data_IF_478453107360
#
_entry.id   IF_478453107360
#
_cell.length_a   1.000
_cell.length_b   1.000
_cell.length_c   1.000
_cell.angle_alpha   90.00
_cell.angle_beta   90.00
_cell.angle_gamma   90.00
#
_symmetry.space_group_name_H-M   'P 1'
#
loop_
_entity.id
_entity.type
_entity.pdbx_description
1 polymer ?
#
# COMPACT_ATOMS: atom_id res chain seq x y z
N UNK A 1 -8.54 2.98 -17.48
CA UNK A 1 -8.13 3.55 -18.77
C UNK A 1 -8.88 5.04 -18.41
N UNK A 2 -10.03 5.27 -17.80
CA UNK A 2 -11.00 6.57 -17.78
C UNK A 2 -9.84 7.85 -16.83
N UNK A 3 -9.20 7.56 -16.21
CA UNK A 3 -8.00 8.57 -14.97
C UNK A 3 -6.92 8.93 -16.28
N UNK A 4 -6.42 7.41 -17.17
CA UNK A 4 -5.46 8.39 -17.77
C UNK A 4 -5.66 9.15 -18.75
N UNK A 5 -7.01 8.96 -19.69
CA UNK A 5 -7.75 9.53 -20.65
C UNK A 5 -7.45 10.97 -19.78
N UNK A 6 -8.12 10.91 -19.15
CA UNK A 6 -8.90 12.53 -18.03
C UNK A 6 -7.23 13.50 -18.33
N UNK A 7 -6.00 12.91 -17.57
CA UNK A 7 -4.88 13.26 -17.23
C UNK A 7 -4.65 13.89 -18.58
N UNK A 8 -4.05 13.01 -19.39
CA UNK A 8 -3.58 13.19 -21.12
C UNK A 8 -4.63 14.60 -21.53
N UNK A 9 -6.02 14.49 -21.95
CA UNK A 9 -6.80 15.47 -22.19
C UNK A 9 -6.14 16.42 -21.71
N UNK A 10 -5.78 16.66 -19.96
CA UNK A 10 -5.54 18.06 -19.45
C UNK A 10 -4.22 18.72 -19.96
N UNK A 11 -3.61 17.57 -19.83
CA UNK A 11 -2.32 17.61 -19.97
C UNK A 11 -1.83 18.44 -21.30
N UNK A 12 -2.24 17.68 -22.27
CA UNK A 12 -2.79 17.86 -23.91
C UNK A 12 -3.34 19.64 -23.80
N UNK A 13 -4.13 20.16 -22.88
CA UNK A 13 -4.37 21.63 -23.29
C UNK A 13 -3.52 22.50 -22.14
N UNK A 14 -3.37 22.01 -21.52
CA UNK A 14 -2.30 22.93 -20.44
C UNK A 14 -0.81 23.11 -20.51
N UNK A 15 -0.50 24.38 -20.51
CA UNK A 15 1.01 24.40 -20.55
C UNK A 15 1.74 25.01 -19.16
N UNK A 16 0.57 24.89 -18.22
CA UNK A 16 1.48 25.35 -16.64
C UNK A 16 1.70 23.62 -16.00
N UNK A 17 2.22 23.32 -15.03
CA UNK A 17 2.39 22.53 -14.19
C UNK A 17 1.53 22.70 -13.07
N UNK A 18 1.25 21.04 -12.95
CA UNK A 18 0.07 20.80 -12.52
C UNK A 18 0.20 19.86 -11.31
N UNK A 19 -0.45 19.77 -10.42
CA UNK A 19 -0.77 18.51 -9.44
C UNK A 19 -1.67 17.84 -9.34
N UNK A 20 -1.72 16.95 -9.57
CA UNK A 20 -2.61 15.74 -9.57
C UNK A 20 -2.71 14.75 -8.38
N UNK A 21 -3.76 14.95 -7.93
CA UNK A 21 -4.56 14.37 -7.08
C UNK A 21 -5.36 13.04 -7.21
N UNK A 22 -4.64 12.33 -7.56
CA UNK A 22 -6.07 10.40 -8.45
C UNK A 22 -5.92 9.75 -6.88
N UNK A 23 -7.18 9.76 -6.44
CA UNK A 23 -7.86 9.22 -5.27
C UNK A 23 -8.40 7.59 -5.84
N UNK A 24 -8.11 6.10 -5.68
CA UNK A 24 -7.71 5.34 -5.78
C UNK A 24 -7.85 4.25 -4.73
N UNK A 25 -9.19 3.68 -4.92
CA UNK A 25 -9.93 2.61 -3.85
C UNK A 25 -8.84 2.00 -3.21
N UNK A 26 -8.09 1.00 -2.39
CA UNK A 26 -7.50 -0.08 -2.07
C UNK A 26 -7.94 -1.38 -2.64
N UNK A 27 -6.65 -2.04 -3.56
CA UNK A 27 -6.89 -3.23 -4.52
C UNK A 27 -7.34 -2.82 -6.35
N UNK A 28 -7.47 -1.47 -5.94
CA UNK A 28 -7.94 -1.33 -7.49
C UNK A 28 -7.01 -1.17 -8.99
N UNK A 29 -5.77 -1.44 -8.45
CA UNK A 29 -5.11 -1.35 -9.61
C UNK A 29 -4.43 0.10 -9.72
N UNK A 30 -4.33 0.87 -8.66
CA UNK A 30 -3.25 1.73 -8.81
C UNK A 30 -2.15 2.41 -9.08
N UNK A 31 -1.50 0.48 -8.91
CA UNK A 31 -0.17 0.80 -9.50
C UNK A 31 -0.26 -0.01 -10.76
N UNK A 32 -0.84 -0.22 -11.47
CA UNK A 32 -1.25 -0.40 -13.24
C UNK A 32 -1.58 0.51 -13.81
N UNK A 33 -2.13 1.54 -12.85
CA UNK A 33 -2.92 2.90 -13.51
C UNK A 33 -1.66 3.93 -13.88
N UNK A 34 -0.48 3.93 -13.01
CA UNK A 34 0.20 4.65 -12.59
C UNK A 34 1.27 4.28 -13.75
N UNK A 35 1.59 2.50 -14.07
CA UNK A 35 2.26 2.12 -14.84
C UNK A 35 2.40 2.45 -16.53
N UNK A 36 0.63 2.56 -16.20
CA UNK A 36 -0.26 2.53 -17.88
C UNK A 36 0.35 4.58 -18.29
N UNK A 37 0.48 5.10 -16.93
CA UNK A 37 0.17 7.04 -17.68
C UNK A 37 1.42 7.10 -17.60
N UNK A 38 2.83 6.19 -17.11
CA UNK A 38 3.90 6.15 -17.22
C UNK A 38 4.38 6.06 -18.70
N UNK A 39 3.69 4.96 -18.88
CA UNK A 39 3.68 4.52 -20.42
C UNK A 39 3.18 5.31 -21.33
N UNK A 40 2.60 6.04 -21.71
CA UNK A 40 1.88 7.29 -21.86
C UNK A 40 2.44 8.46 -21.85
N UNK A 41 3.08 9.21 -21.27
CA UNK A 41 4.53 9.82 -20.85
C UNK A 41 5.43 9.54 -21.68
N UNK A 42 5.70 8.36 -21.70
CA UNK A 42 7.13 7.88 -22.17
C UNK A 42 6.67 8.07 -23.83
N UNK A 43 5.62 7.74 -24.09
CA UNK A 43 5.16 7.43 -26.00
C UNK A 43 5.25 8.56 -26.29
N UNK A 44 4.34 9.63 -25.84
CA UNK A 44 4.00 10.98 -26.16
C UNK A 44 4.78 11.50 -25.82
N UNK A 45 6.32 11.55 -25.46
CA UNK A 45 7.08 12.55 -25.09
C UNK A 45 6.73 13.64 -24.18
N UNK A 46 5.78 13.55 -23.05
CA UNK A 46 5.15 14.62 -22.85
C UNK A 46 6.43 14.96 -21.60
N UNK A 47 6.84 14.60 -21.22
CA UNK A 47 8.37 14.62 -20.19
C UNK A 47 9.20 14.20 -20.48
N UNK A 48 10.28 14.95 -20.28
CA UNK A 48 12.16 14.39 -20.63
C UNK A 48 12.67 13.52 -19.27
N UNK A 49 12.06 13.61 -18.00
CA UNK A 49 12.04 13.13 -16.76
C UNK A 49 11.27 12.44 -16.59
N UNK A 50 11.21 11.15 -15.85
CA UNK A 50 9.60 10.74 -15.28
C UNK A 50 10.42 10.01 -13.86
N UNK A 51 9.87 10.46 -12.45
CA UNK A 51 10.39 9.85 -11.52
C UNK A 51 9.36 9.15 -10.89
N UNK A 52 9.79 8.00 -10.40
CA UNK A 52 8.89 7.12 -9.30
C UNK A 52 8.92 7.23 -8.11
N UNK A 53 8.59 7.30 -7.69
CA UNK A 53 8.86 7.53 -6.29
C UNK A 53 8.11 6.58 -4.93
N UNK A 54 9.07 6.06 -4.68
CA UNK A 54 8.54 4.94 -3.15
C UNK A 54 9.17 5.30 -1.55
N UNK A 55 8.38 5.04 -0.54
CA UNK A 55 8.48 5.35 0.38
C UNK A 55 10.22 4.52 1.17
N UNK A 56 10.07 3.42 0.56
CA UNK A 56 11.35 2.67 0.79
C UNK A 56 11.50 1.50 0.07
N UNK A 57 13.10 1.01 0.78
CA UNK A 57 13.59 0.12 -0.12
C UNK A 57 12.77 -1.33 -0.49
N UNK A 58 11.60 -1.62 0.57
CA UNK A 58 11.38 -3.02 0.86
C UNK A 58 9.69 -2.39 -0.13
N UNK A 59 9.04 -1.83 -0.57
CA UNK A 59 8.06 -0.97 -1.12
C UNK A 59 8.30 -0.66 -2.76
N UNK A 60 9.57 -0.52 -2.46
CA UNK A 60 10.27 -0.69 -3.82
C UNK A 60 10.68 -1.44 -4.80
N UNK A 61 10.50 -2.88 -4.03
CA UNK A 61 10.37 -4.35 -4.39
C UNK A 61 9.41 -4.56 -4.91
N UNK A 62 8.55 -4.21 -4.55
CA UNK A 62 6.65 -4.42 -4.39
C UNK A 62 6.00 -3.75 -5.70
N UNK A 63 6.16 -2.47 -5.19
CA UNK A 63 5.57 -1.48 -6.43
C UNK A 63 6.14 -0.73 -7.46
N UNK A 64 7.54 -0.86 -7.33
CA UNK A 64 8.99 -0.63 -8.12
C UNK A 64 8.48 -1.70 -9.07
N UNK A 65 8.70 -3.14 -8.50
CA UNK A 65 8.19 -4.72 -9.66
C UNK A 65 7.49 -4.79 -10.44
N UNK A 66 6.23 -4.77 -9.62
CA UNK A 66 4.89 -4.34 -11.00
C UNK A 66 4.84 -3.35 -11.69
N UNK A 67 4.92 -2.07 -11.29
CA UNK A 67 5.41 -1.16 -12.55
C UNK A 67 6.30 -1.25 -13.50
N UNK A 68 7.12 -1.15 -12.91
CA UNK A 68 8.68 -1.88 -13.49
C UNK A 68 8.20 -2.78 -14.58
N UNK A 69 8.17 -4.45 -14.14
CA UNK A 69 7.78 -5.36 -14.95
C UNK A 69 6.50 -4.96 -15.92
N UNK A 70 6.13 -4.24 -15.62
CA UNK A 70 5.03 -3.64 -16.56
C UNK A 70 5.55 -3.31 -17.71
N UNK A 71 6.28 -2.14 -17.44
CA UNK A 71 7.03 -1.09 -18.50
C UNK A 71 8.53 -1.99 -18.35
N UNK A 72 8.76 -2.91 -18.08
CA UNK A 72 9.72 -3.52 -19.00
C UNK A 72 9.16 -4.69 -19.99
N UNK A 73 8.06 -5.47 -19.83
CA UNK A 73 7.39 -5.60 -21.31
C UNK A 73 7.43 -5.38 -22.06
N UNK A 74 6.98 -3.82 -22.22
CA UNK A 74 7.22 -2.95 -23.59
C UNK A 74 8.91 -2.37 -23.74
N UNK A 75 9.39 -3.17 -23.17
CA UNK A 75 11.39 -2.91 -23.66
C UNK A 75 11.33 -1.40 -23.35
N UNK A 76 10.70 -0.82 -22.58
CA UNK A 76 10.97 0.72 -21.80
C UNK A 76 11.72 0.31 -20.12
N UNK A 77 13.28 0.99 -19.99
CA UNK A 77 14.25 0.84 -18.97
C UNK A 77 13.40 1.77 -18.02
N UNK A 78 13.88 0.91 -17.01
CA UNK A 78 13.29 1.47 -15.48
C UNK A 78 15.06 1.50 -14.46
N UNK A 79 15.68 3.18 -14.12
CA UNK A 79 16.82 2.93 -13.93
C UNK A 79 16.48 2.70 -12.26
N UNK A 80 16.74 2.01 -11.30
CA UNK A 80 16.99 2.19 -9.93
C UNK A 80 18.01 3.27 -9.52
N UNK A 81 17.44 3.70 -8.40
CA UNK A 81 18.44 4.31 -7.50
C UNK A 81 17.71 4.28 -6.08
N UNK A 82 18.07 3.53 -5.19
CA UNK A 82 17.82 3.00 -3.75
C UNK A 82 19.11 2.62 -2.71
N UNK A 83 20.52 3.11 -2.70
CA UNK A 83 21.51 2.95 -2.30
C UNK A 83 21.98 4.25 -2.15
N UNK A 84 22.07 4.52 -1.16
CA UNK A 84 23.69 5.54 -1.24
C UNK A 84 25.01 5.14 -0.63
N UNK A 85 25.28 4.13 -1.15
CA UNK A 85 26.29 3.23 -1.08
C UNK A 85 26.91 3.48 -2.60
N UNK A 86 26.50 3.66 -3.81
CA UNK A 86 26.90 4.05 -4.56
C UNK A 86 26.82 5.82 -4.86
N UNK A 87 28.28 6.08 -4.62
CA UNK A 87 28.20 7.49 -3.62
C UNK A 87 27.53 8.69 -5.09
N UNK A 88 27.31 9.27 -3.61
CA UNK A 88 26.15 10.60 -4.08
C UNK A 88 26.74 10.96 -6.13
N UNK A 89 27.24 11.49 -6.43
CA UNK A 89 28.26 11.69 -7.60
C UNK A 89 27.60 10.39 -8.88
N UNK A 90 27.40 9.31 -8.50
CA UNK A 90 26.89 8.05 -9.31
C UNK A 90 25.24 7.95 -9.22
N UNK A 91 24.84 8.74 -8.03
CA UNK A 91 23.30 8.47 -8.49
C UNK A 91 22.86 10.03 -9.17
N UNK A 92 23.81 10.91 -9.14
CA UNK A 92 23.63 12.36 -9.44
C UNK A 92 24.03 12.45 -11.41
N UNK A 93 24.66 11.67 -11.62
CA UNK A 93 25.25 11.15 -13.21
C UNK A 93 24.15 10.23 -13.75
N UNK A 94 23.41 9.68 -13.65
CA UNK A 94 22.48 8.89 -13.38
C UNK A 94 21.08 9.44 -13.45
N UNK A 95 21.30 10.73 -12.77
CA UNK A 95 19.99 11.33 -12.92
C UNK A 95 20.22 12.13 -14.11
N UNK A 96 21.27 13.16 -14.10
CA UNK A 96 21.83 13.96 -15.39
C UNK A 96 21.51 13.12 -16.80
N UNK A 97 21.70 12.28 -16.70
CA UNK A 97 21.76 10.83 -18.14
C UNK A 97 19.92 11.57 -18.83
N UNK A 98 20.34 12.08 -19.78
CA UNK A 98 19.12 12.36 -20.61
C UNK A 98 18.42 10.94 -21.09
N UNK A 99 19.47 10.34 -21.60
CA UNK A 99 18.64 8.52 -21.89
C UNK A 99 17.92 7.75 -20.94
N UNK A 100 18.32 7.69 -19.35
CA UNK A 100 18.05 7.53 -18.25
C UNK A 100 16.55 8.23 -17.70
N UNK A 101 15.26 8.38 -19.04
CA UNK A 101 14.46 8.99 -18.72
C UNK A 101 13.45 8.60 -17.59
N UNK A 102 13.52 7.75 -17.09
CA UNK A 102 12.09 6.72 -16.22
C UNK A 102 13.22 6.09 -15.10
N UNK A 103 12.88 7.01 -13.93
CA UNK A 103 13.82 7.05 -12.72
C UNK A 103 13.13 6.31 -11.44
N UNK A 104 13.21 5.39 -11.14
CA UNK A 104 12.93 5.07 -9.19
C UNK A 104 13.54 5.41 -8.35
N UNK A 105 13.15 6.02 -7.60
CA UNK A 105 14.17 6.28 -6.56
C UNK A 105 13.14 6.61 -5.01
N UNK A 106 13.97 6.95 -4.37
CA UNK A 106 13.63 7.27 -2.62
C UNK A 106 13.76 8.93 -2.64
N UNK A 107 12.44 9.06 -1.81
CA UNK A 107 12.12 10.57 -1.39
C UNK A 107 13.34 11.39 -1.03
N UNK A 108 14.47 10.72 -0.45
CA UNK A 108 15.34 11.04 0.10
C UNK A 108 16.49 10.88 -0.82
N UNK A 109 17.21 10.32 -1.73
CA UNK A 109 17.55 10.68 -2.84
C UNK A 109 17.13 12.01 -3.90
N UNK A 110 15.62 12.25 -3.63
CA UNK A 110 15.17 13.19 -4.74
C UNK A 110 15.60 14.82 -4.03
N UNK A 111 15.78 14.32 -2.51
CA UNK A 111 16.13 15.56 -2.19
C UNK A 111 18.00 15.86 -1.51
N UNK A 112 18.24 14.86 -2.12
CA UNK A 112 20.13 15.11 -2.76
C UNK A 112 20.71 15.68 -3.78
N UNK A 113 19.46 14.92 -4.99
CA UNK A 113 19.48 15.74 -6.31
C UNK A 113 19.33 17.11 -6.35
N UNK A 114 18.80 17.37 -5.04
CA UNK A 114 18.24 18.89 -5.01
C UNK A 114 19.17 19.63 -4.62
N UNK A 115 20.33 19.27 -3.28
CA UNK A 115 21.64 19.64 -3.02
C UNK A 115 22.80 20.02 -3.96
N UNK A 116 22.74 19.27 -4.97
CA UNK A 116 24.34 19.44 -6.30
C UNK A 116 23.35 19.67 -7.30
N UNK A 117 24.48 20.28 -8.69
CA UNK A 117 23.66 20.98 -9.85
C UNK A 117 23.51 19.24 -10.32
N UNK A 118 22.56 19.48 -11.12
CA UNK A 118 22.06 18.63 -12.26
C UNK A 118 21.59 18.92 -13.35
N UNK A 119 21.79 18.30 -14.31
CA UNK A 119 21.36 18.41 -15.92
C UNK A 119 19.68 19.32 -15.74
N UNK A 120 19.38 20.04 -16.17
CA UNK A 120 18.34 20.94 -16.41
C UNK A 120 17.43 20.20 -17.30
N UNK A 121 16.59 20.16 -16.93
CA UNK A 121 15.24 19.23 -17.82
C UNK A 121 14.38 20.18 -17.98
N UNK A 122 13.02 20.46 -19.11
CA UNK A 122 12.44 21.21 -19.00
C UNK A 122 10.91 20.85 -18.92
N UNK A 123 10.40 19.39 -18.33
CA UNK A 123 9.41 18.86 -18.11
C UNK A 123 9.82 17.55 -17.30
N UNK A 124 9.30 18.14 -16.12
CA UNK A 124 9.35 16.62 -15.28
C UNK A 124 7.89 16.29 -14.57
N UNK A 125 7.85 14.94 -14.86
CA UNK A 125 6.70 14.38 -13.85
C UNK A 125 7.49 13.00 -12.92
N UNK A 126 6.66 13.73 -11.89
CA UNK A 126 6.94 12.96 -10.75
C UNK A 126 5.80 12.22 -10.05
N UNK A 127 5.85 10.99 -9.93
CA UNK A 127 4.85 10.29 -9.38
C UNK A 127 4.98 9.08 -8.45
N UNK A 128 3.97 9.35 -7.42
CA UNK A 128 3.95 9.38 -5.72
C UNK A 128 2.51 8.33 -5.70
N UNK A 129 2.91 6.87 -5.13
CA UNK A 129 2.15 6.06 -4.54
C UNK A 129 2.29 5.90 -3.26
N UNK A 130 1.12 6.10 -2.49
CA UNK A 130 0.58 5.94 -1.21
C UNK A 130 1.07 7.63 -0.58
N UNK A 131 0.52 8.85 -1.14
CA UNK A 131 0.87 10.12 -0.87
C UNK A 131 0.72 10.12 0.31
N UNK A 132 -0.04 9.31 1.46
CA UNK A 132 -0.48 9.68 2.48
C UNK A 132 -0.04 9.61 3.71
N UNK A 133 1.78 8.64 3.83
CA UNK A 133 2.62 7.78 4.06
C UNK A 133 3.37 8.89 4.67
N UNK A 134 3.90 8.41 5.97
CA UNK A 134 4.75 9.31 6.77
C UNK A 134 6.07 10.21 6.34
N UNK A 135 5.62 11.40 6.06
CA UNK A 135 6.99 12.00 6.44
C UNK A 135 5.99 13.51 6.44
N UNK A 136 4.64 13.66 7.14
CA UNK A 136 3.74 14.61 6.94
C UNK A 136 4.17 16.12 7.25
N UNK A 137 5.56 15.95 7.58
CA UNK A 137 6.55 17.53 7.68
C UNK A 137 7.19 17.75 6.36
N UNK A 138 8.10 16.10 6.65
CA UNK A 138 9.28 16.53 5.56
C UNK A 138 8.90 16.31 4.31
N UNK A 139 7.87 14.80 3.63
CA UNK A 139 7.46 14.89 2.45
C UNK A 139 7.22 16.11 2.39
N UNK A 140 5.88 16.11 3.01
CA UNK A 140 5.31 17.72 2.74
C UNK A 140 6.06 18.96 2.48
N UNK A 141 6.94 19.03 3.21
CA UNK A 141 7.99 20.31 3.26
C UNK A 141 8.70 20.35 2.02
N UNK A 142 9.65 18.75 1.56
CA UNK A 142 10.14 18.54 0.76
C UNK A 142 9.43 18.85 -0.63
N UNK A 143 8.88 18.20 -1.20
CA UNK A 143 7.57 18.10 -2.37
C UNK A 143 7.11 19.73 -2.00
N UNK A 144 6.39 20.41 -1.06
CA UNK A 144 6.19 22.03 -0.90
C UNK A 144 7.33 22.51 -1.62
N UNK A 145 8.78 22.34 -0.71
CA UNK A 145 9.51 23.34 -1.25
C UNK A 145 9.97 23.04 -2.70
N UNK A 146 9.90 21.68 -3.17
CA UNK A 146 10.06 21.48 -4.70
C UNK A 146 8.94 22.27 -5.61
N UNK A 147 7.58 21.89 -4.84
CA UNK A 147 6.28 22.88 -5.27
C UNK A 147 6.18 24.29 -5.66
N UNK A 148 6.73 24.96 -4.34
CA UNK A 148 7.04 26.30 -4.19
C UNK A 148 7.96 27.26 -4.71
N UNK A 149 8.77 26.35 -5.22
CA UNK A 149 10.35 27.12 -6.11
C UNK A 149 11.18 27.63 -5.56
N UNK A 150 11.15 26.91 -3.60
CA UNK A 150 12.37 27.47 -2.79
C UNK A 150 13.78 26.58 -3.23
N UNK A 151 14.02 26.18 -4.46
CA UNK A 151 15.30 25.72 -4.24
C UNK A 151 15.47 25.38 -6.13
N UNK A 152 16.99 25.19 -6.54
CA UNK A 152 17.28 24.90 -8.01
C UNK A 152 16.94 23.88 -8.72
N UNK A 153 15.82 24.13 -8.59
CA UNK A 153 15.12 23.57 -10.01
C UNK A 153 14.54 23.95 -10.71
N UNK A 154 14.39 26.08 -10.24
CA UNK A 154 13.76 27.31 -11.04
C UNK A 154 13.25 27.36 -12.19
N UNK A 155 13.80 26.75 -12.87
CA UNK A 155 13.49 26.46 -14.40
C UNK A 155 12.61 25.05 -15.26
N UNK A 156 12.81 24.07 -14.59
CA UNK A 156 11.92 23.28 -14.78
C UNK A 156 10.88 23.25 -14.61
N UNK A 157 9.63 22.88 -15.79
CA UNK A 157 8.01 22.40 -15.26
C UNK A 157 7.99 20.98 -14.88
N UNK A 158 7.99 21.14 -13.12
CA UNK A 158 7.04 19.88 -12.44
C UNK A 158 5.87 19.57 -12.30
N UNK A 159 5.16 18.05 -12.85
CA UNK A 159 3.82 18.48 -12.43
C UNK A 159 3.37 16.97 -11.47
N UNK A 160 3.18 17.08 -10.11
CA UNK A 160 3.03 15.90 -9.82
C UNK A 160 1.58 14.48 -10.03
N UNK A 161 1.98 13.65 -9.88
CA UNK A 161 1.38 13.02 -10.07
C UNK A 161 1.05 11.81 -8.82
N UNK A 162 0.19 12.30 -7.73
CA UNK A 162 0.03 10.98 -6.15
C UNK A 162 -1.37 10.62 -6.10
N UNK A 163 -0.76 9.52 -6.25
CA UNK A 163 -1.88 8.32 -5.72
C UNK A 163 -2.18 7.75 -4.41
N UNK A 164 -3.33 7.67 -3.84
CA UNK A 164 -3.65 7.28 -2.78
C UNK A 164 -5.20 6.72 -2.34
N UNK A 165 -5.20 5.97 -1.70
CA UNK A 165 -6.56 5.41 -1.09
C UNK A 165 -7.19 6.08 0.15
N UNK A 166 -6.65 6.98 0.72
CA UNK A 166 -6.94 7.75 1.98
C UNK A 166 -6.09 8.79 2.14
N UNK A 167 -6.29 9.88 0.77
CA UNK A 167 -5.95 11.46 0.99
C UNK A 167 -6.25 11.97 2.51
N UNK A 168 -5.67 12.57 3.23
CA UNK A 168 -5.75 13.45 4.34
C UNK A 168 -6.18 14.42 4.18
N UNK A 169 -5.82 15.58 4.84
CA UNK A 169 -6.41 16.93 4.65
C UNK A 169 -5.07 17.89 3.82
N UNK A 170 -3.74 17.15 4.66
CA UNK A 170 -2.80 18.18 4.18
C UNK A 170 -2.35 17.31 3.01
N UNK A 171 -2.97 16.06 2.28
CA UNK A 171 -2.58 15.67 0.87
C UNK A 171 -3.82 16.49 -0.11
N UNK A 172 -5.12 17.00 0.11
CA UNK A 172 -5.78 17.92 -0.62
C UNK A 172 -5.19 19.23 -0.46
N UNK A 173 -4.72 19.49 0.58
CA UNK A 173 -4.00 21.02 -0.11
C UNK A 173 -2.92 21.38 -0.38
N UNK A 174 -2.34 20.18 -0.66
CA UNK A 174 -0.93 20.37 -1.53
C UNK A 174 -1.26 19.79 -3.02
N UNK A 175 -2.56 18.79 -3.26
CA UNK A 175 -2.52 18.13 -4.51
C UNK A 175 -4.11 18.62 -5.05
N UNK A 176 -5.05 18.31 -4.53
CA UNK A 176 -6.42 18.59 -4.45
C UNK A 176 -6.64 20.06 -5.51
N UNK A 177 -7.33 19.24 -6.37
CA UNK A 177 -7.86 20.34 -7.19
C UNK A 177 -9.14 21.21 -6.53
N UNK A 178 -9.17 22.38 -7.22
CA UNK A 178 -10.35 23.51 -6.98
C UNK A 178 -11.48 22.59 -7.63
N UNK A 179 -12.70 22.95 -7.14
CA UNK A 179 -13.86 22.26 -6.96
C UNK A 179 -15.18 22.93 -6.38
N UNK A 180 -16.18 22.59 -7.56
CA UNK A 180 -17.72 23.12 -6.64
C UNK A 180 -18.38 22.21 -6.65
N UNK A 181 -19.47 22.30 -5.16
CA UNK A 181 -20.25 21.55 -4.95
C UNK A 181 -21.66 21.84 -5.51
N UNK A 182 -22.90 20.95 -5.32
CA UNK A 182 -24.04 21.34 -5.99
C UNK A 182 -24.87 22.56 -5.17
N UNK A 183 -24.09 23.29 -3.82
CA UNK A 183 -24.56 24.61 -3.41
C UNK A 183 -24.06 25.58 -3.65
N UNK A 184 -22.55 25.21 -4.37
CA UNK A 184 -21.91 26.70 -5.10
C UNK A 184 -20.77 26.85 -4.41
N UNK A 185 -20.59 25.98 -3.42
CA UNK A 185 -19.24 26.29 -2.21
C UNK A 185 -18.43 25.50 -2.69
N UNK A 186 -16.95 25.93 -2.76
CA UNK A 186 -15.37 25.91 -3.07
C UNK A 186 -15.19 24.69 -2.00
N UNK A 187 -14.42 24.22 -2.94
CA UNK A 187 -13.77 22.50 -1.85
C UNK A 187 -12.68 22.11 -2.64
N UNK A 188 -11.34 21.47 -1.94
CA UNK A 188 -10.49 20.75 -2.72
C UNK A 188 -10.88 19.49 -2.43
N UNK A 189 -10.77 18.91 -4.11
CA UNK A 189 -10.94 17.33 -4.19
C UNK A 189 -9.56 16.86 -5.13
N UNK A 190 -10.31 15.82 -4.96
CA UNK A 190 -9.00 14.56 -6.49
C UNK A 190 -9.13 14.62 -7.42
N UNK A 191 -8.21 15.48 -8.62
CA UNK A 191 -8.36 15.32 -10.28
C UNK A 191 -9.29 14.24 -10.78
N UNK A 192 -9.43 13.02 -10.43
CA UNK A 192 -9.59 11.99 -10.56
C UNK A 192 -10.00 11.41 -8.96
N UNK A 193 -11.12 10.41 -9.21
CA UNK A 193 -11.52 9.40 -7.84
C UNK A 193 -12.02 8.52 -8.41
N UNK A 194 -11.53 7.19 -7.63
CA UNK A 194 -11.80 5.97 -8.55
C UNK A 194 -12.53 5.46 -7.08
N UNK A 195 -13.61 5.56 -6.22
CA UNK A 195 -13.84 5.32 -4.89
C UNK A 195 -14.24 3.71 -4.52
N UNK A 196 -13.64 3.53 -3.24
CA UNK A 196 -14.44 2.06 -2.66
C UNK A 196 -15.25 1.69 -2.94
N UNK A 197 -16.55 2.72 -3.23
CA UNK A 197 -18.09 2.47 -3.63
C UNK A 197 -18.12 1.94 -5.09
N UNK A 198 -16.99 2.57 -6.67
CA UNK A 198 -17.06 2.11 -7.65
C UNK A 198 -16.48 1.30 -7.64
N UNK A 199 -15.33 1.14 -7.08
CA UNK A 199 -14.76 -0.67 -7.46
C UNK A 199 -15.32 -2.11 -6.68
N UNK A 200 -15.99 -1.29 -5.60
CA UNK A 200 -17.57 -2.43 -5.39
C UNK A 200 -18.49 -2.83 -6.42
N UNK A 201 -19.46 -1.58 -6.72
CA UNK A 201 -20.01 -2.05 -8.13
C UNK A 201 -19.61 -2.07 -9.08
N UNK A 202 -17.90 -1.62 -9.62
CA UNK A 202 -17.47 -2.48 -11.05
C UNK A 202 -17.23 -3.63 -10.49
N UNK A 203 -17.15 -4.57 -9.12
CA UNK A 203 -16.88 -5.97 -8.64
C UNK A 203 -15.71 -6.08 -9.45
N UNK A 204 -14.12 -5.25 -9.06
CA UNK A 204 -13.38 -4.92 -9.16
C UNK A 204 -12.80 -5.35 -7.64
N UNK A 205 -13.03 -5.56 -6.29
CA UNK A 205 -12.83 -5.81 -5.14
C UNK A 205 -13.61 -6.37 -4.23
N UNK A 206 -13.86 -6.92 -3.22
CA UNK A 206 -14.42 -6.88 -2.18
C UNK A 206 -15.25 -6.07 -1.26
N UNK A 207 -16.30 -5.76 -1.08
CA UNK A 207 -16.73 -5.01 0.33
C UNK A 207 -16.19 -5.59 1.43
N UNK A 208 -15.49 -5.24 2.24
CA UNK A 208 -14.74 -5.83 3.44
C UNK A 208 -15.74 -5.61 4.28
N UNK A 209 -16.42 -4.53 4.30
CA UNK A 209 -17.41 -4.55 5.77
C UNK A 209 -18.77 -5.46 6.03
N UNK A 210 -19.28 -5.91 4.48
CA UNK A 210 -19.97 -7.19 4.39
C UNK A 210 -19.49 -8.39 4.77
N UNK A 211 -17.96 -8.76 5.29
CA UNK A 211 -16.94 -10.09 5.90
C UNK A 211 -17.13 -9.16 7.11
N UNK A 212 -16.89 -8.35 7.90
CA UNK A 212 -17.07 -7.56 9.01
C UNK A 212 -17.72 -8.47 10.31
N UNK A 213 -16.80 -9.11 11.28
CA UNK A 213 -17.77 -9.08 12.71
C UNK A 213 -16.97 -9.15 13.61
N UNK A 214 -17.74 -8.28 14.96
CA UNK A 214 -17.17 -8.11 16.05
C UNK A 214 -16.95 -9.30 17.11
N UNK A 215 -15.92 -9.78 17.32
CA UNK A 215 -16.48 -10.90 18.69
C UNK A 215 -15.96 -10.26 19.83
N UNK A 216 -15.34 -9.24 20.34
CA UNK A 216 -14.92 -8.44 21.05
C UNK A 216 -15.23 -8.34 22.09
N UNK A 217 -16.47 -8.40 22.29
CA UNK A 217 -17.55 -8.59 23.75
C UNK A 217 -17.23 -10.04 24.67
N UNK A 218 -16.80 -10.62 23.62
CA UNK A 218 -16.04 -12.32 24.11
C UNK A 218 -14.45 -12.10 24.14
N UNK A 219 -14.15 -11.51 23.53
CA UNK A 219 -12.45 -12.16 23.13
C UNK A 219 -11.41 -10.95 23.64
N UNK A 220 -11.96 -9.66 23.60
CA UNK A 220 -11.12 -8.51 24.02
C UNK A 220 -10.34 -8.28 25.42
N UNK A 221 -10.75 -9.06 26.01
CA UNK A 221 -9.60 -9.52 27.21
C UNK A 221 -9.20 -10.74 27.53
N UNK A 222 -9.91 -11.95 26.80
CA UNK A 222 -9.27 -13.16 26.55
C UNK A 222 -7.87 -13.27 27.04
N UNK A 223 -6.95 -13.93 27.23
CA UNK A 223 -5.87 -14.15 27.15
C UNK A 223 -5.80 -14.89 25.52
N UNK A 224 -4.43 -14.59 24.93
CA UNK A 224 -3.70 -14.96 23.41
C UNK A 224 -3.97 -16.70 23.43
N UNK A 225 -3.71 -17.62 24.41
CA UNK A 225 -4.15 -18.69 24.56
C UNK A 225 -5.73 -19.41 23.65
N UNK A 226 -6.50 -18.59 24.64
CA UNK A 226 -7.89 -18.50 24.39
C UNK A 226 -8.36 -18.35 22.90
N UNK A 227 -7.52 -16.94 22.55
CA UNK A 227 -7.74 -16.44 21.43
C UNK A 227 -7.35 -17.24 20.55
N UNK A 228 -6.43 -17.87 20.19
CA UNK A 228 -5.62 -18.87 19.27
C UNK A 228 -6.18 -19.82 19.19
N UNK A 229 -6.95 -20.78 20.27
CA UNK A 229 -7.74 -21.76 20.02
C UNK A 229 -9.02 -21.52 19.38
N UNK A 230 -9.70 -20.68 19.28
CA UNK A 230 -11.10 -20.14 18.91
C UNK A 230 -10.52 -19.63 17.48
N UNK A 231 -8.96 -18.58 17.20
CA UNK A 231 -8.72 -18.62 15.50
C UNK A 231 -8.14 -20.03 15.12
N UNK A 232 -7.76 -20.70 15.62
CA UNK A 232 -7.39 -21.97 15.30
C UNK A 232 -8.75 -22.91 14.90
N UNK A 233 -9.50 -22.89 15.66
CA UNK A 233 -10.85 -23.65 15.24
C UNK A 233 -12.05 -23.44 14.26
N UNK A 234 -11.79 -21.58 14.58
CA UNK A 234 -12.91 -21.42 13.49
C UNK A 234 -12.13 -21.01 12.48
N UNK A 235 -10.70 -20.96 11.93
CA UNK A 235 -10.37 -21.02 10.63
C UNK A 235 -10.08 -22.22 9.92
N UNK A 236 -10.38 -23.17 10.84
CA UNK A 236 -10.14 -24.97 10.12
C UNK A 236 -11.80 -24.73 9.61
N UNK A 237 -12.41 -24.68 10.19
CA UNK A 237 -14.34 -24.42 9.90
C UNK A 237 -14.42 -23.29 8.16
N UNK A 238 -13.77 -22.50 8.72
CA UNK A 238 -13.76 -21.39 7.57
C UNK A 238 -13.18 -21.63 6.70
N UNK A 239 -11.96 -21.96 6.55
CA UNK A 239 -11.07 -22.42 5.39
C UNK A 239 -12.04 -23.60 4.27
N UNK A 240 -12.31 -24.53 5.00
CA UNK A 240 -13.53 -25.97 4.47
C UNK A 240 -14.09 -25.24 3.89
N UNK A 241 -15.10 -24.36 4.65
CA UNK A 241 -16.15 -23.37 3.53
C UNK A 241 -16.00 -22.34 2.67
N UNK A 242 -14.85 -21.91 2.96
CA UNK A 242 -14.40 -21.02 1.84
C UNK A 242 -13.40 -21.61 0.83
N UNK A 243 -12.80 -22.72 0.65
CA UNK A 243 -11.99 -23.39 -0.28
C UNK A 243 -12.93 -23.71 -1.67
N UNK A 244 -12.67 -23.86 -2.82
CA UNK A 244 -12.89 -24.55 -4.41
C UNK A 244 -11.88 -25.01 -5.14
N UNK A 245 -12.08 -25.24 -5.97
CA UNK A 245 -10.98 -25.95 -7.24
C UNK A 245 -10.19 -25.23 -7.24
N UNK A 246 -8.70 -25.07 -7.10
CA UNK A 246 -7.86 -23.73 -7.68
C UNK A 246 -7.84 -23.09 -6.29
N UNK A 247 -8.46 -22.83 -5.47
CA UNK A 247 -8.44 -21.93 -4.26
C UNK A 247 -8.87 -22.41 -2.96
N UNK A 248 -7.47 -22.10 -1.91
CA UNK A 248 -7.44 -22.26 -0.85
C UNK A 248 -6.91 -21.29 -0.22
N UNK A 249 -8.27 -20.60 0.75
CA UNK A 249 -7.87 -19.93 1.70
C UNK A 249 -6.85 -18.95 2.71
N UNK A 250 -6.19 -18.05 2.38
CA UNK A 250 -5.20 -18.06 3.37
C UNK A 250 -5.55 -17.04 4.59
N UNK A 251 -4.84 -17.03 6.02
CA UNK A 251 -5.36 -16.29 6.71
C UNK A 251 -4.09 -14.89 7.50
N UNK A 252 -4.51 -14.25 8.10
CA UNK A 252 -3.76 -13.08 8.40
C UNK A 252 -4.46 -12.99 9.93
N UNK A 253 -3.62 -12.90 11.14
CA UNK A 253 -3.72 -12.39 12.41
C UNK A 253 -3.19 -10.76 12.75
N UNK A 254 -3.96 -10.12 12.89
CA UNK A 254 -3.21 -8.51 13.35
C UNK A 254 -2.88 -8.43 14.98
N UNK A 255 -1.63 -8.75 15.51
CA UNK A 255 -1.64 -8.58 17.02
C UNK A 255 -1.51 -6.97 17.22
N UNK A 256 -1.02 -6.84 18.46
CA UNK A 256 -1.29 -5.11 18.76
C UNK A 256 0.00 -5.29 18.98
N UNK A 257 1.22 -6.01 19.46
CA UNK A 257 2.62 -5.75 19.50
C UNK A 257 3.49 -6.60 19.00
N UNK A 258 4.94 -6.81 19.13
CA UNK A 258 5.47 -7.72 18.74
C UNK A 258 5.94 -8.37 19.79
N UNK A 259 5.88 -8.24 20.57
CA UNK A 259 5.86 -9.79 21.85
C UNK A 259 4.47 -10.47 21.39
N UNK A 260 3.70 -9.98 20.96
CA UNK A 260 2.07 -10.43 20.95
C UNK A 260 2.06 -11.27 20.25
N UNK A 261 3.13 -11.16 19.07
CA UNK A 261 3.09 -11.95 17.53
C UNK A 261 3.80 -13.72 18.09
N UNK A 262 4.83 -13.01 19.16
CA UNK A 262 5.25 -14.70 19.80
C UNK A 262 4.59 -15.38 20.41
N UNK A 263 3.72 -14.70 21.15
CA UNK A 263 2.83 -15.69 22.00
C UNK A 263 1.67 -15.61 21.51
N UNK A 264 0.60 -15.60 20.24
CA UNK A 264 0.22 -15.67 19.23
C UNK A 264 0.62 -16.78 18.26
N UNK A 265 1.79 -16.81 17.85
CA UNK A 265 2.39 -18.24 17.04
C UNK A 265 2.86 -18.67 17.33
N UNK A 266 3.29 -19.03 18.86
CA UNK A 266 3.21 -20.68 19.95
C UNK A 266 2.00 -20.80 19.52
N UNK A 267 1.40 -20.30 20.78
CA UNK A 267 -0.71 -20.65 20.55
C UNK A 267 -1.21 -21.24 19.87
N UNK A 268 -0.98 -20.42 18.62
CA UNK A 268 -2.27 -20.93 17.48
C UNK A 268 -0.84 -22.57 17.17
N UNK A 269 0.38 -22.47 16.43
CA UNK A 269 1.24 -23.38 16.12
C UNK A 269 0.70 -24.92 17.74
N UNK A 270 1.02 -24.43 19.16
CA UNK A 270 0.41 -25.71 19.64
C UNK A 270 -0.92 -26.43 19.44
N UNK A 271 -2.15 -25.35 19.40
CA UNK A 271 -3.88 -25.78 18.68
C UNK A 271 -3.42 -26.62 17.35
N UNK A 272 -2.23 -26.04 16.14
CA UNK A 272 -2.52 -26.68 14.99
C UNK A 272 -1.99 -28.04 15.20
N UNK A 273 -1.25 -28.20 16.26
CA UNK A 273 -0.65 -29.50 16.25
C UNK A 273 -1.23 -30.84 16.94
N UNK A 274 -2.45 -30.30 17.72
CA UNK A 274 -3.59 -30.63 18.30
C UNK A 274 -4.61 -31.72 16.99
N UNK A 275 -3.98 -30.97 16.18
CA UNK A 275 -4.89 -31.15 14.89
C UNK A 275 -4.40 -32.78 14.56
N UNK A 276 -5.23 -33.67 12.93
CA UNK A 276 -4.85 -34.47 12.45
C UNK A 276 -3.83 -34.18 11.51
N UNK A 277 -2.54 -34.93 11.40
CA UNK A 277 -1.79 -34.14 10.32
C UNK A 277 -2.47 -33.67 9.29
N UNK A 278 -3.11 -34.69 8.17
CA UNK A 278 -3.44 -34.25 6.97
C UNK A 278 -4.30 -32.68 7.26
N UNK A 279 -4.52 -31.96 8.54
CA UNK A 279 -5.40 -31.17 8.46
C UNK A 279 -4.58 -29.77 8.61
N UNK A 280 -3.05 -29.99 9.18
CA UNK A 280 -2.20 -29.13 9.22
C UNK A 280 -1.63 -28.18 8.63
N UNK A 281 -1.09 -27.19 9.21
CA UNK A 281 -0.90 -25.80 7.67
C UNK A 281 0.28 -25.02 8.86
N UNK A 282 0.87 -24.37 7.90
CA UNK A 282 1.89 -23.74 8.41
C UNK A 282 1.55 -22.49 8.79
N UNK A 283 1.97 -21.98 10.32
CA UNK A 283 1.60 -20.58 10.77
C UNK A 283 3.29 -20.24 10.50
N UNK A 284 3.07 -18.33 9.81
CA UNK A 284 4.36 -17.77 10.27
C UNK A 284 4.64 -16.62 10.82
N UNK A 285 5.43 -15.66 11.34
CA UNK A 285 5.15 -14.75 11.93
C UNK A 285 6.17 -12.92 10.87
N UNK A 286 5.31 -12.08 11.38
CA UNK A 286 6.08 -10.82 10.02
C UNK A 286 5.97 -9.24 11.06
N UNK A 287 7.40 -9.25 11.25
CA UNK A 287 7.60 -8.03 11.93
C UNK A 287 8.81 -7.52 11.98
N UNK A 288 9.32 -5.79 12.20
CA UNK A 288 10.43 -5.36 11.94
C UNK A 288 10.67 -5.59 12.88
N UNK A 289 12.85 -6.04 12.93
CA UNK A 289 13.58 -6.21 14.32
C UNK A 289 13.33 -5.65 15.04
N UNK A 290 13.73 -6.09 16.35
CA UNK A 290 13.15 -5.24 17.74
C UNK A 290 14.32 -5.94 18.74
N UNK A 291 15.02 -4.43 19.02
CA UNK A 291 15.49 -5.28 20.66
C UNK A 291 14.68 -5.79 21.51
N UNK A 292 15.22 -6.40 22.30
CA UNK A 292 15.09 -7.12 23.56
C UNK A 292 15.62 -5.98 24.62
N UNK A 293 15.21 -6.61 26.07
CA UNK A 293 15.88 -5.89 27.34
C UNK A 293 17.31 -6.52 27.32
N UNK A 294 17.54 -7.38 26.30
CA UNK A 294 19.01 -7.58 26.83
C UNK A 294 20.08 -7.35 25.89
N UNK A 295 19.19 -5.87 25.20
CA UNK A 295 20.06 -5.77 23.81
C UNK A 295 19.51 -6.48 22.31
N UNK A 296 19.89 -8.01 22.57
CA UNK A 296 19.73 -8.51 21.28
C UNK A 296 18.68 -8.26 20.21
N UNK A 297 18.83 -8.41 18.89
CA UNK A 297 18.09 -8.07 17.87
C UNK A 297 17.19 -9.44 17.68
N UNK A 298 15.56 -9.60 18.29
CA UNK A 298 14.66 -10.39 17.54
C UNK A 298 14.26 -10.12 16.29
N UNK A 299 14.46 -11.44 15.62
CA UNK A 299 13.94 -11.16 13.97
C UNK A 299 12.99 -12.27 13.77
N UNK A 300 12.56 -11.63 12.50
CA UNK A 300 11.47 -12.97 12.09
C UNK A 300 12.56 -14.52 12.21
N UNK A 301 13.38 -14.42 11.52
CA UNK A 301 14.52 -15.74 11.55
C UNK A 301 14.25 -16.68 12.79
N UNK A 302 14.23 -15.63 13.76
CA UNK A 302 14.52 -16.63 14.87
C UNK A 302 12.56 -17.29 15.06
N UNK A 303 11.48 -16.90 14.36
CA UNK A 303 10.20 -17.39 14.73
C UNK A 303 9.95 -18.26 13.79
N UNK A 304 10.51 -18.39 12.69
CA UNK A 304 10.16 -18.84 11.28
C UNK A 304 11.46 -19.90 10.72
N UNK A 305 11.80 -19.92 11.39
CA UNK A 305 13.10 -20.98 11.25
C UNK A 305 13.98 -20.56 10.21
N UNK A 306 14.72 -19.58 9.82
CA UNK A 306 15.53 -18.82 9.13
C UNK A 306 15.17 -19.17 7.50
N UNK A 307 13.71 -19.35 7.55
CA UNK A 307 13.22 -19.64 6.04
C UNK A 307 13.12 -18.10 5.42
N UNK A 308 13.98 -18.16 3.87
CA UNK A 308 14.29 -17.30 3.50
C UNK A 308 12.61 -17.11 2.37
N UNK A 309 12.72 -15.72 1.83
CA UNK A 309 11.28 -15.46 0.87
C UNK A 309 9.79 -16.52 1.04
N UNK A 310 9.70 -16.89 2.61
CA UNK A 310 8.73 -17.72 2.68
C UNK A 310 7.23 -16.83 2.58
N UNK A 311 7.24 -15.30 2.18
CA UNK A 311 6.35 -14.42 1.94
C UNK A 311 5.66 -14.82 0.68
N UNK A 312 6.87 -15.43 0.06
CA UNK A 312 6.07 -15.24 -1.63
C UNK A 312 5.43 -16.71 -1.74
N UNK A 313 5.95 -17.41 -1.23
CA UNK A 313 5.21 -18.87 -0.44
C UNK A 313 3.56 -18.71 -0.14
N UNK A 314 3.62 -17.76 0.93
CA UNK A 314 2.55 -17.42 1.15
C UNK A 314 1.69 -16.91 0.47
N UNK A 315 1.68 -16.00 -0.67
CA UNK A 315 0.75 -15.75 -1.61
C UNK A 315 0.29 -16.49 -2.93
N UNK A 316 0.96 -17.59 -2.50
CA UNK A 316 0.73 -18.51 -3.51
C UNK A 316 -0.67 -19.84 -2.80
N UNK A 317 -1.49 -20.01 -3.28
CA UNK A 317 -2.87 -20.07 -3.02
C UNK A 317 -2.61 -21.83 -2.55
N UNK A 318 -1.86 -22.58 -3.18
CA UNK A 318 -1.67 -24.28 -3.30
C UNK A 318 -0.23 -24.13 -2.17
N UNK A 319 0.12 -22.91 -1.59
CA UNK A 319 1.80 -23.36 -0.37
C UNK A 319 0.70 -23.98 1.38
N UNK A 320 1.29 -24.71 1.63
CA UNK A 320 1.27 -24.74 3.15
C UNK A 320 0.75 -24.06 4.29
N UNK A 321 1.89 -22.80 3.81
CA UNK A 321 1.53 -21.54 5.00
C UNK A 321 0.00 -21.29 4.03
N UNK A 322 -0.69 -21.90 5.86
CA UNK A 322 -2.16 -21.24 5.65
C UNK A 322 -2.29 -19.47 6.23
N UNK A 323 -1.45 -19.17 6.90
CA UNK A 323 -1.63 -18.00 8.28
C UNK A 323 -0.39 -17.07 8.89
N UNK A 324 -0.65 -16.14 8.70
CA UNK A 324 0.28 -14.98 9.61
C UNK A 324 -0.04 -14.48 10.43
N UNK A 325 1.15 -14.19 11.24
CA UNK A 325 0.30 -13.30 12.51
C UNK A 325 1.63 -11.86 12.04
N UNK A 326 1.05 -10.76 12.40
CA UNK A 326 1.46 -9.75 12.03
C UNK A 326 1.19 -8.33 13.12
N UNK A 327 1.64 -7.54 13.09
CA UNK A 327 2.15 -6.15 13.39
C UNK A 327 1.19 -5.14 12.81
N UNK A 328 2.79 -4.65 12.16
CA UNK A 328 2.89 -3.47 11.28
C UNK A 328 3.55 -4.00 9.44
N UNK A 329 3.84 -4.86 9.79
CA UNK A 329 4.53 -5.24 8.16
C UNK A 329 3.41 -6.25 7.56
N UNK A 330 3.38 -5.82 6.30
CA UNK A 330 2.71 -6.95 5.38
C UNK A 330 1.48 -6.16 4.99
N UNK A 331 1.38 -4.89 6.23
CA UNK A 331 -0.27 -4.41 5.29
C UNK A 331 0.13 -3.79 4.67
N UNK A 332 0.95 -3.15 4.26
CA UNK A 332 1.56 -2.15 3.25
C UNK A 332 2.43 -3.27 2.26
N UNK A 333 2.49 -2.46 0.47
CA UNK A 333 3.01 -3.11 -0.32
C UNK A 333 2.74 -4.58 -0.60
N UNK A 334 2.45 -5.64 0.09
CA UNK A 334 2.03 -7.05 0.38
C UNK A 334 1.07 -6.86 -0.72
N UNK A 335 1.45 -8.02 -1.42
CA UNK A 335 -0.18 -8.82 -2.55
C UNK A 335 -0.54 -10.18 -2.00
N UNK A 336 -0.97 -10.40 -1.74
CA UNK A 336 -2.03 -12.05 -1.48
C UNK A 336 -2.78 -11.79 -1.68
N UNK A 337 -3.19 -12.42 -2.98
CA UNK A 337 -4.54 -12.37 -3.70
C UNK A 337 -5.43 -13.49 -2.81
N UNK A 338 -4.51 -14.60 -2.45
CA UNK A 338 -5.92 -15.92 -2.12
C UNK A 338 -5.89 -15.43 -0.54
N UNK A 339 -5.64 -14.27 0.42
CA UNK A 339 -6.00 -13.78 1.41
C UNK A 339 -7.26 -13.80 1.32
N UNK A 340 -8.55 -14.46 2.45
CA UNK A 340 -9.63 -14.20 2.36
C UNK A 340 -10.13 -14.15 4.09
N UNK A 341 -9.71 -14.65 4.83
CA UNK A 341 -9.67 -14.29 6.51
C UNK A 341 -8.77 -13.87 7.12
N UNK A 342 -9.46 -13.10 8.05
CA UNK A 342 -8.37 -11.71 8.84
C UNK A 342 -8.92 -11.84 10.39
N UNK A 343 -8.05 -12.16 11.13
CA UNK A 343 -8.52 -11.73 12.93
C UNK A 343 -7.84 -10.48 12.98
N UNK A 344 -8.01 -9.85 13.49
CA UNK A 344 -8.13 -8.42 14.05
C UNK A 344 -8.14 -8.56 15.74
N UNK A 345 -6.38 -8.03 16.58
CA UNK A 345 -6.61 -8.01 17.70
C UNK A 345 -5.71 -6.71 18.09
N UNK A 346 -6.15 -5.75 17.87
CA UNK A 346 -5.54 -4.54 17.89
C UNK A 346 -6.76 -3.26 17.52
N UNK A 347 -5.96 -2.22 17.76
CA UNK A 347 -7.02 -0.71 17.79
C UNK A 347 -6.61 -0.23 16.14
N UNK A 348 -7.54 -0.28 15.40
CA UNK A 348 -8.01 0.40 14.10
C UNK A 348 -8.72 1.34 13.59
N UNK A 349 -8.09 2.55 13.18
CA UNK A 349 -8.83 3.78 12.97
C UNK A 349 -8.59 4.39 12.12
N UNK A 350 -9.24 5.18 11.44
CA UNK A 350 -8.96 6.23 9.92
C UNK A 350 -7.91 5.50 9.15
N UNK A 351 -6.97 6.39 8.68
CA UNK A 351 -6.12 5.53 7.63
C UNK A 351 -5.58 4.67 7.43
N UNK A 352 -5.30 3.73 8.87
CA UNK A 352 -4.78 2.58 9.68
C UNK A 352 -5.86 1.25 9.03
N UNK A 353 -7.06 1.42 9.89
CA UNK A 353 -8.02 0.76 9.37
C UNK A 353 -8.26 0.44 7.81
N UNK A 354 -8.45 0.81 7.03
CA UNK A 354 -8.71 0.88 5.90
C UNK A 354 -7.87 0.48 4.55
N UNK A 355 -6.41 0.79 4.91
CA UNK A 355 -5.24 0.16 4.48
C UNK A 355 -5.17 -1.46 5.08
N UNK A 356 -4.89 -1.36 6.35
CA UNK A 356 -4.99 -2.45 6.91
C UNK A 356 -5.72 -4.11 6.62
N UNK A 357 -7.16 -3.53 6.62
CA UNK A 357 -8.41 -4.63 6.49
C UNK A 357 -8.62 -4.55 5.16
N UNK A 358 -8.30 -3.27 4.00
CA UNK A 358 -8.65 -3.38 2.93
C UNK A 358 -7.56 -4.47 1.86
N UNK A 359 -5.85 -5.18 2.59
CA UNK A 359 -5.78 -6.47 2.18
C UNK A 359 -6.49 -7.69 1.81
N UNK A 360 -7.10 -7.85 2.43
CA UNK A 360 -8.34 -9.37 2.11
C UNK A 360 -9.10 -8.76 0.74
N UNK A 361 -9.50 -7.52 0.39
CA UNK A 361 -10.57 -7.19 -0.65
C UNK A 361 -10.27 -7.40 -2.07
N UNK A 362 -9.09 -8.22 -2.08
CA UNK A 362 -8.62 -8.25 -3.82
C UNK A 362 -9.14 -9.74 -4.63
N UNK A 363 -9.44 -9.65 -5.60
CA UNK A 363 -10.17 -10.87 -5.88
C UNK A 363 -8.90 -11.83 -6.43
N UNK A 364 -9.35 -12.89 -6.49
CA UNK A 364 -8.52 -14.76 -6.53
C UNK A 364 -9.81 -15.39 -7.70
N UNK A 365 -9.02 -16.07 -8.75
CA UNK A 365 -10.29 -17.09 -9.29
C UNK A 365 -10.55 -18.32 -7.90
N UNK A 366 -11.83 -18.27 -8.05
CA UNK A 366 -12.26 -19.00 -6.80
C UNK A 366 -12.49 -18.42 -5.22
N UNK A 367 -12.15 -17.47 -5.17
CA UNK A 367 -12.43 -16.73 -4.28
C UNK A 367 -13.92 -16.20 -4.17
N UNK A 368 -14.81 -16.40 -3.61
CA UNK A 368 -16.26 -16.29 -3.21
C UNK A 368 -16.81 -14.94 -2.10
N UNK A 369 -15.90 -15.32 -1.33
CA UNK A 369 -16.59 -14.55 0.27
C UNK A 369 -15.16 -14.37 1.06
N UNK A 370 -15.12 -13.04 1.82
CA UNK A 370 -14.30 -12.81 2.34
C UNK A 370 -14.73 -13.33 3.98
N UNK A 371 -13.88 -13.51 5.31
CA UNK A 371 -14.28 -13.06 6.61
C UNK A 371 -13.49 -12.54 7.01
N UNK A 372 -13.57 -11.36 8.05
CA UNK A 372 -13.46 -10.73 8.77
C UNK A 372 -13.50 -10.84 10.12
N UNK A 373 -12.73 -10.79 11.24
CA UNK A 373 -13.47 -11.43 12.63
C UNK A 373 -12.03 -10.18 13.46
N UNK A 374 -13.32 -9.41 14.00
CA UNK A 374 -12.15 -8.69 15.03
C UNK A 374 -12.58 -8.70 16.43
N UNK A 375 -11.69 -9.41 17.14
CA UNK A 375 -11.21 -9.54 18.71
C UNK A 375 -11.29 -8.53 19.95
N UNK A 376 -11.18 -7.08 19.30
CA UNK A 376 -10.74 -6.20 20.03
C UNK A 376 -11.65 -4.85 20.42
N UNK A 377 -11.91 -4.82 19.07
CA UNK A 377 -13.15 -3.46 18.92
C UNK A 377 -14.50 -4.05 18.71
N UNK A 378 -15.35 -2.76 18.95
CA UNK A 378 -16.86 -3.44 18.28
C UNK A 378 -17.44 -2.84 17.12
N UNK A 379 -15.96 -2.11 16.40
CA UNK A 379 -16.27 -2.33 14.98
C UNK A 379 -16.87 -0.75 15.11
N UNK A 380 -16.65 0.24 15.87
CA UNK A 380 -17.48 1.76 15.32
C UNK A 380 -16.36 2.50 14.59
N UNK A 381 -15.48 2.57 15.00
CA UNK A 381 -13.97 3.40 14.03
C UNK A 381 -13.68 2.54 13.03
N UNK A 382 -13.76 1.50 12.79
CA UNK A 382 -13.99 1.02 11.60
C UNK A 382 -14.77 1.21 10.30
N UNK A 383 -15.77 0.98 11.11
CA UNK A 383 -16.89 1.57 9.76
C UNK A 383 -17.45 3.06 9.65
N UNK A 384 -16.53 3.76 10.84
CA UNK A 384 -16.56 4.71 10.61
C UNK A 384 -15.10 5.45 9.09
N UNK A 385 -14.37 4.62 9.51
CA UNK A 385 -12.77 5.17 8.53
C UNK A 385 -13.32 4.65 7.38
N UNK A 386 -14.51 3.01 7.24
CA UNK A 386 -14.50 2.78 5.66
C UNK A 386 -15.85 3.54 5.09
N UNK A 387 -16.37 4.22 5.81
CA UNK A 387 -17.29 5.11 5.23
C UNK A 387 -16.98 6.30 4.86
N UNK A 388 -15.86 7.15 5.25
CA UNK A 388 -15.52 8.24 5.06
C UNK A 388 -14.72 7.76 3.77
N UNK A 389 -13.70 6.87 3.71
CA UNK A 389 -12.78 6.54 2.69
C UNK A 389 -13.42 6.13 1.52
N UNK A 390 -15.25 5.53 1.66
CA UNK A 390 -16.07 4.52 0.45
C UNK A 390 -15.88 6.02 -0.25
N UNK A 391 -15.95 7.26 -0.69
CA UNK A 391 -16.38 8.12 -0.94
C UNK A 391 -15.48 9.63 -1.60
N UNK A 392 -15.37 10.42 -2.86
CA UNK A 392 -13.77 11.14 -2.60
C UNK A 392 -14.32 11.84 -1.56
N UNK A 393 -12.69 12.15 -1.07
CA UNK A 393 -12.33 12.51 -0.21
C UNK A 393 -12.42 14.52 -0.31
N UNK A 394 -12.94 15.28 0.24
CA UNK A 394 -13.11 16.58 0.38
C UNK A 394 -12.82 17.42 1.27
N UNK A 395 -12.03 18.83 1.15
CA UNK A 395 -11.83 19.58 2.01
C UNK A 395 -12.01 21.23 1.88
N UNK A 396 -13.26 21.61 2.70
CA UNK A 396 -13.44 23.20 2.36
C UNK A 396 -12.46 23.56 3.04
N UNK A 397 -11.39 24.44 2.13
CA UNK A 397 -10.55 25.36 2.55
C UNK A 397 -11.03 25.76 4.42
N UNK A 398 -10.42 25.67 4.96
CA UNK A 398 -10.84 26.94 6.19
C UNK A 398 -9.57 27.34 6.65
#
# INVERSE_FOLDING_TARGET
MECVIKILQHLRQQTKPTNYLLHHAPGSGKTYTSALLIWCFHHEALFDKILIISDSVHVSTQLGSKCISFLEKFQIPVFHLFSTKTGVQSNISIFSDPAKKIICCTLQLLSEFDKHPTRRFDKIAIIVDECHRSQGKFYTMNVHNLLTGQRKFETSTVSYFCFTATPTKSTLNLFGSKKVDSTGKEYLGAFHSFTMVDAIKSKLIFDVMKGYKSKSKKYKTSPITEKAAFIVKHFLKTRKRLSSPGFTPKCMVMANSIENIWEYHRAIEAEINKLPPEKRWVVKAAFSTKKNSDGQNITENMINNAEVNWFEQFAKAESEIGMVVVKDKLIIGFDCTPLAIMYVDTVLKGNKAVQSLSRINRLHPGKKKICLIDLYSDGKDIKKAFTYFSIEAKTYKI
#
